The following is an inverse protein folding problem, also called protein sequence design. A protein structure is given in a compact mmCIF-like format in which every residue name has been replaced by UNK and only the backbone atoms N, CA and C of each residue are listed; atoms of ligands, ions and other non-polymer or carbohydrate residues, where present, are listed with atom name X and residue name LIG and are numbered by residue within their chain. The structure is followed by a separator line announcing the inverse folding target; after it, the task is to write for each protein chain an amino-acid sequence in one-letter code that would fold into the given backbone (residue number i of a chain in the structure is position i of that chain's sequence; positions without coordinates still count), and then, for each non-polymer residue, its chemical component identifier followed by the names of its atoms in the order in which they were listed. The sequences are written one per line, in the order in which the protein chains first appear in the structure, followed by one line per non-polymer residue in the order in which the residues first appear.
data_IF_593660704834
#
_entry.id   IF_593660704834
#
_cell.length_a   1.000
_cell.length_b   1.000
_cell.length_c   1.000
_cell.angle_alpha   90.00
_cell.angle_beta   90.00
_cell.angle_gamma   90.00
#
_symmetry.space_group_name_H-M   'P 1'
#
loop_
_entity.id
_entity.type
_entity.pdbx_description
1 polymer ?
#
# COMPACT_ATOMS: atom_id res chain seq x y z
N UNK A 1 -27.68 -8.74 -11.06
CA UNK A 1 -27.99 -7.37 -11.45
C UNK A 1 -28.42 -6.28 -10.54
N UNK A 2 -27.93 -6.64 -9.62
CA UNK A 2 -28.71 -5.30 -7.74
C UNK A 2 -27.33 -5.30 -6.86
N UNK A 3 -26.00 -5.31 -7.40
CA UNK A 3 -25.40 -4.89 -5.85
C UNK A 3 -24.18 -4.20 -6.49
N UNK A 4 -24.50 -2.94 -7.46
CA UNK A 4 -23.41 -1.87 -8.10
C UNK A 4 -24.73 -0.48 -7.57
N UNK A 5 -25.67 -0.41 -6.69
CA UNK A 5 -26.40 1.04 -6.67
C UNK A 5 -25.84 0.73 -4.87
N UNK A 6 -24.87 1.86 -5.00
CA UNK A 6 -25.05 3.07 -4.02
C UNK A 6 -23.61 3.46 -4.16
N UNK A 7 -23.44 4.34 -5.00
CA UNK A 7 -22.30 5.45 -5.28
C UNK A 7 -23.35 6.63 -5.47
N UNK A 8 -23.28 7.47 -4.49
CA UNK A 8 -24.33 8.27 -5.23
C UNK A 8 -22.60 9.38 -6.04
N UNK A 9 -23.08 9.56 -7.33
CA UNK A 9 -22.25 9.93 -8.03
C UNK A 9 -22.25 11.47 -7.96
N UNK A 10 -20.90 11.61 -7.60
CA UNK A 10 -19.88 12.74 -7.74
C UNK A 10 -20.74 14.01 -9.20
N UNK A 11 -20.95 14.98 -9.18
CA UNK A 11 -21.45 15.63 -10.29
C UNK A 11 -20.10 15.62 -11.45
N UNK A 12 -20.80 15.51 -12.69
CA UNK A 12 -20.06 15.23 -13.95
C UNK A 12 -18.49 15.92 -13.51
N UNK A 13 -18.45 17.22 -13.39
CA UNK A 13 -17.35 18.16 -12.87
C UNK A 13 -16.42 17.49 -12.21
N UNK A 14 -16.96 17.09 -10.67
CA UNK A 14 -15.99 16.76 -9.49
C UNK A 14 -15.27 15.26 -10.08
N UNK A 15 -16.04 14.53 -10.55
CA UNK A 15 -15.04 13.06 -11.05
C UNK A 15 -14.33 13.84 -12.39
N UNK A 16 -14.60 14.17 -12.88
CA UNK A 16 -13.40 15.17 -14.06
C UNK A 16 -12.40 14.82 -13.65
N UNK A 17 -12.27 16.28 -12.39
CA UNK A 17 -11.54 17.15 -11.76
C UNK A 17 -10.67 16.01 -11.04
N UNK A 18 -11.29 14.69 -10.19
CA UNK A 18 -10.51 13.90 -9.45
C UNK A 18 -9.85 13.52 -10.80
N UNK A 19 -10.49 12.84 -11.78
CA UNK A 19 -9.69 12.27 -12.60
C UNK A 19 -8.17 12.68 -13.02
N UNK A 20 -8.57 14.32 -13.59
CA UNK A 20 -7.26 14.65 -14.25
C UNK A 20 -6.20 14.75 -12.46
N UNK A 21 -6.51 15.30 -11.69
CA UNK A 21 -5.66 15.10 -10.43
C UNK A 21 -4.95 13.60 -10.13
N UNK A 22 -5.62 12.85 -9.88
CA UNK A 22 -4.80 11.21 -9.81
C UNK A 22 -4.14 11.13 -11.06
N UNK A 23 -4.74 11.31 -12.27
CA UNK A 23 -3.96 10.65 -13.58
C UNK A 23 -2.58 11.51 -13.28
N UNK A 24 -1.91 13.16 -12.76
CA UNK A 24 -1.30 14.01 -12.88
C UNK A 24 -0.51 13.60 -11.65
N UNK A 25 -0.97 12.91 -10.72
CA UNK A 25 0.09 12.39 -9.34
C UNK A 25 0.72 11.37 -10.18
N UNK A 26 0.09 10.80 -10.65
CA UNK A 26 1.31 9.39 -11.08
C UNK A 26 2.76 9.99 -12.15
N UNK A 27 2.05 11.30 -12.90
CA UNK A 27 3.57 11.75 -13.53
C UNK A 27 4.31 12.58 -13.09
N UNK A 28 3.62 13.15 -11.80
CA UNK A 28 4.53 13.58 -10.94
C UNK A 28 5.25 12.44 -10.58
N UNK A 29 4.65 11.12 -10.09
CA UNK A 29 5.94 10.82 -9.32
C UNK A 29 6.83 10.20 -10.35
N UNK A 30 6.47 9.66 -11.55
CA UNK A 30 7.83 9.57 -12.45
C UNK A 30 8.61 10.45 -12.77
N UNK A 31 8.18 11.63 -12.67
CA UNK A 31 8.98 13.08 -13.48
C UNK A 31 10.56 13.13 -13.16
N UNK A 32 10.82 12.50 -11.78
CA UNK A 32 12.21 12.62 -11.56
C UNK A 32 12.83 11.20 -11.94
N UNK A 33 12.59 10.46 -12.67
CA UNK A 33 13.08 9.22 -13.42
C UNK A 33 13.83 9.27 -14.64
N UNK A 34 14.45 8.76 -15.41
CA UNK A 34 14.92 8.69 -16.53
C UNK A 34 13.98 7.87 -16.99
N UNK A 35 14.65 7.17 -18.53
CA UNK A 35 14.35 6.49 -19.19
C UNK A 35 14.49 4.93 -18.72
N UNK A 36 15.66 5.24 -18.25
CA UNK A 36 16.39 3.99 -17.59
C UNK A 36 15.69 3.22 -16.69
N UNK A 37 15.69 4.28 -15.48
CA UNK A 37 15.20 4.23 -14.55
C UNK A 37 13.45 2.99 -14.38
N UNK A 38 13.20 3.97 -15.39
CA UNK A 38 11.54 3.61 -15.49
C UNK A 38 11.47 2.20 -16.29
N UNK A 39 12.12 1.38 -16.89
CA UNK A 39 12.43 0.19 -17.36
C UNK A 39 12.99 -0.58 -16.42
N UNK A 40 13.37 -0.98 -15.21
CA UNK A 40 13.82 -1.71 -14.47
C UNK A 40 13.12 -2.36 -13.74
N UNK A 41 13.03 -3.62 -13.69
CA UNK A 41 12.63 -4.83 -13.00
C UNK A 41 13.69 -5.35 -11.77
N UNK A 42 13.50 -4.85 -10.48
CA UNK A 42 14.65 -5.35 -9.73
C UNK A 42 14.51 -6.50 -8.80
N UNK A 43 13.05 -7.33 -8.79
CA UNK A 43 12.75 -8.31 -8.15
C UNK A 43 11.35 -9.07 -9.01
N UNK A 44 11.05 -10.22 -9.08
CA UNK A 44 9.76 -10.83 -9.38
C UNK A 44 8.31 -9.88 -9.13
N UNK A 45 8.66 -9.17 -8.09
CA UNK A 45 7.03 -8.89 -7.21
C UNK A 45 7.15 -7.08 -7.77
N UNK A 46 8.16 -6.58 -7.94
CA UNK A 46 8.39 -5.18 -8.72
C UNK A 46 7.66 -5.27 -10.06
N UNK A 47 6.83 -4.06 -10.37
CA UNK A 47 7.75 -3.63 -12.20
C UNK A 47 7.97 -2.70 -12.34
N UNK A 48 8.26 -2.06 -13.52
CA UNK A 48 8.73 -0.86 -14.50
C UNK A 48 8.00 0.30 -13.79
N UNK A 49 8.54 1.03 -13.85
CA UNK A 49 7.65 2.39 -13.25
C UNK A 49 7.16 2.75 -14.62
N UNK A 50 7.02 2.37 -16.06
CA UNK A 50 6.66 2.75 -17.11
C UNK A 50 5.24 1.55 -17.69
N UNK A 51 5.32 0.89 -17.21
CA UNK A 51 4.67 -0.03 -17.03
C UNK A 51 3.10 -0.07 -16.04
N UNK A 52 3.73 0.65 -14.61
CA UNK A 52 2.58 1.29 -13.85
C UNK A 52 2.09 2.25 -14.42
N UNK A 53 2.61 2.67 -15.42
CA UNK A 53 1.91 4.06 -15.42
C UNK A 53 1.30 3.49 -17.07
N UNK A 54 1.65 2.61 -17.82
CA UNK A 54 0.74 2.11 -19.05
C UNK A 54 -0.15 1.17 -17.87
N UNK A 55 -0.62 0.54 -17.32
CA UNK A 55 -1.15 -0.23 -16.48
C UNK A 55 -2.74 0.62 -15.98
N UNK A 56 -2.32 1.32 -15.37
CA UNK A 56 -3.19 1.92 -14.99
C UNK A 56 -4.45 2.57 -16.12
N UNK A 57 -3.46 3.05 -17.43
CA UNK A 57 -3.72 4.12 -18.68
C UNK A 57 -5.22 2.47 -19.27
N UNK A 58 -4.41 1.35 -19.09
CA UNK A 58 -4.56 0.34 -19.65
C UNK A 58 -6.19 -0.15 -19.06
N UNK A 59 -6.59 0.12 -17.62
CA UNK A 59 -7.43 -0.06 -17.32
C UNK A 59 -9.02 0.45 -17.60
N UNK A 60 -8.29 2.05 -18.05
CA UNK A 60 -9.34 3.13 -18.26
C UNK A 60 -10.02 2.75 -19.54
N UNK A 61 -8.99 2.03 -20.28
CA UNK A 61 -9.20 1.24 -21.83
C UNK A 61 -9.57 0.90 -21.75
N UNK A 62 -9.86 -0.68 -21.10
CA UNK A 62 -10.25 -1.67 -21.53
C UNK A 62 -11.68 -1.97 -20.74
N UNK A 63 -11.89 -0.57 -19.45
CA UNK A 63 -13.11 -1.70 -18.51
C UNK A 63 -14.07 -0.29 -18.55
N UNK A 64 -13.40 0.76 -19.19
CA UNK A 64 -14.43 2.28 -19.40
C UNK A 64 -14.36 2.72 -20.84
N UNK A 65 -13.33 2.63 -21.79
CA UNK A 65 -13.45 2.98 -23.11
C UNK A 65 -14.17 2.34 -23.81
N UNK A 66 -13.81 1.11 -23.92
CA UNK A 66 -14.05 -0.25 -24.70
C UNK A 66 -15.96 -0.30 -24.39
N UNK A 67 -16.12 -0.25 -23.59
CA UNK A 67 -17.28 -0.08 -23.34
C UNK A 67 -18.92 0.85 -23.48
N UNK A 68 -17.48 2.19 -23.31
CA UNK A 68 -18.68 3.07 -23.14
C UNK A 68 -18.50 4.47 -24.22
N UNK A 69 -17.15 4.24 -24.80
CA UNK A 69 -17.03 4.76 -26.10
C UNK A 69 -17.84 4.67 -27.36
N UNK A 70 -18.58 5.75 -28.00
CA UNK A 70 -19.08 5.02 -29.11
C UNK A 70 -17.95 5.38 -29.98
N UNK A 71 -17.78 3.56 -31.11
CA UNK A 71 -16.69 3.67 -32.35
C UNK A 71 -15.11 3.16 -31.71
N UNK A 72 -15.23 2.68 -30.11
CA UNK A 72 -14.05 2.66 -29.76
C UNK A 72 -13.04 2.12 -30.50
N UNK A 73 -11.90 2.87 -30.60
CA UNK A 73 -10.70 1.95 -31.20
C UNK A 73 -9.67 1.89 -30.15
N UNK A 74 -8.64 0.88 -29.84
CA UNK A 74 -7.70 0.96 -29.18
C UNK A 74 -6.46 1.93 -29.67
N UNK A 75 -5.69 2.47 -28.49
CA UNK A 75 -4.56 2.63 -29.02
C UNK A 75 -3.69 2.14 -29.97
N UNK A 76 -3.33 0.71 -29.35
CA UNK A 76 -2.08 -0.24 -30.23
C UNK A 76 -2.82 -1.69 -29.48
N UNK A 77 -3.50 -2.56 -30.26
CA UNK A 77 -3.69 -4.09 -29.87
C UNK A 77 -3.25 -4.87 -29.20
N UNK A 78 -1.67 -4.73 -29.30
CA UNK A 78 -0.92 -5.17 -28.76
C UNK A 78 -0.84 -4.90 -27.16
N UNK A 79 -1.73 -3.46 -26.53
CA UNK A 79 -1.30 -3.09 -25.18
C UNK A 79 -2.10 -3.66 -23.99
N UNK A 80 -3.73 -4.34 -24.83
CA UNK A 80 -4.24 -5.07 -24.17
C UNK A 80 -3.53 -6.58 -23.56
N UNK A 81 -2.48 -7.14 -24.21
CA UNK A 81 -1.49 -8.32 -23.29
C UNK A 81 -0.82 -7.55 -22.43
N UNK A 82 0.00 -6.96 -22.75
CA UNK A 82 1.63 -6.14 -22.42
C UNK A 82 1.23 -5.56 -21.23
N UNK A 83 -0.13 -5.39 -20.84
CA UNK A 83 -0.83 -4.39 -19.61
C UNK A 83 -1.93 -4.59 -18.87
N UNK A 84 -2.06 -6.24 -19.10
CA UNK A 84 -2.91 -6.93 -18.45
C UNK A 84 -2.22 -7.39 -16.89
N UNK A 85 -2.74 -7.29 -15.95
CA UNK A 85 -1.89 -7.23 -14.71
C UNK A 85 -1.84 -9.01 -14.41
N UNK A 86 -3.49 -9.33 -14.49
CA UNK A 86 -3.98 -10.38 -13.64
C UNK A 86 -5.22 -11.18 -14.06
N UNK A 87 -5.93 -10.29 -14.84
CA UNK A 87 -7.19 -10.42 -14.93
C UNK A 87 -7.87 -11.62 -16.25
N UNK A 88 -7.92 -12.80 -15.63
CA UNK A 88 -7.79 -14.25 -16.78
C UNK A 88 -9.53 -14.20 -17.75
N UNK A 89 -10.17 -13.23 -17.29
CA UNK A 89 -12.24 -12.92 -18.05
C UNK A 89 -11.61 -12.06 -19.25
N UNK A 90 -9.97 -11.00 -18.67
CA UNK A 90 -9.93 -10.22 -20.01
C UNK A 90 -9.61 -11.00 -21.33
N UNK A 91 -8.23 -11.60 -20.92
CA UNK A 91 -7.51 -12.71 -21.74
C UNK A 91 -6.32 -12.81 -21.27
N UNK A 92 -5.38 -12.84 -22.79
CA UNK A 92 -3.80 -13.22 -22.39
C UNK A 92 -2.91 -12.09 -21.27
N UNK A 93 -2.20 -12.41 -21.25
CA UNK A 93 -1.13 -11.51 -20.38
C UNK A 93 0.49 -11.96 -20.57
N UNK A 94 1.47 -10.74 -20.60
CA UNK A 94 2.80 -11.05 -20.16
C UNK A 94 2.95 -11.73 -18.80
N UNK A 95 4.20 -12.61 -18.37
CA UNK A 95 4.58 -12.85 -17.67
C UNK A 95 4.88 -12.12 -16.62
N UNK A 96 4.53 -11.74 -15.36
CA UNK A 96 4.90 -10.78 -14.50
C UNK A 96 6.08 -10.51 -14.03
N UNK A 97 7.24 -11.94 -13.83
CA UNK A 97 8.57 -11.71 -13.58
C UNK A 97 9.58 -11.15 -14.54
N UNK A 98 9.14 -11.03 -15.80
CA UNK A 98 9.63 -10.67 -17.02
C UNK A 98 8.95 -9.17 -17.62
N UNK A 99 8.34 -8.06 -16.43
CA UNK A 99 8.02 -7.35 -17.39
C UNK A 99 9.09 -6.45 -17.90
N UNK A 100 10.40 -6.33 -17.25
CA UNK A 100 11.83 -5.36 -16.75
C UNK A 100 12.21 -5.87 -18.11
N UNK A 101 12.07 -7.10 -19.13
CA UNK A 101 12.69 -7.56 -20.39
C UNK A 101 11.68 -7.28 -21.58
N UNK A 102 10.66 -6.31 -21.74
CA UNK A 102 10.04 -5.62 -22.40
C UNK A 102 10.41 -4.30 -22.82
N UNK A 103 11.06 -4.52 -24.02
CA UNK A 103 11.76 -2.87 -24.18
C UNK A 103 10.84 -2.25 -24.66
N UNK A 104 9.56 -2.48 -25.56
CA UNK A 104 8.64 -1.73 -25.89
C UNK A 104 7.31 -2.06 -25.53
N UNK A 105 6.34 -0.95 -25.17
CA UNK A 105 6.77 0.16 -25.78
C UNK A 105 7.85 1.15 -24.84
N UNK A 106 8.28 2.22 -25.51
CA UNK A 106 9.26 3.11 -25.35
C UNK A 106 8.66 4.12 -23.68
N UNK A 107 9.13 4.87 -23.02
CA UNK A 107 8.49 5.79 -21.79
C UNK A 107 7.69 6.97 -22.83
N UNK A 108 8.04 7.23 -23.63
CA UNK A 108 7.70 8.28 -24.73
C UNK A 108 6.05 7.63 -25.10
N UNK A 109 6.14 6.24 -25.47
CA UNK A 109 5.08 5.90 -26.58
C UNK A 109 4.03 5.72 -25.23
N UNK A 110 4.18 5.61 -23.97
CA UNK A 110 3.45 5.24 -22.71
C UNK A 110 3.09 6.21 -22.24
N UNK A 111 3.72 7.44 -22.37
CA UNK A 111 3.06 9.01 -22.42
C UNK A 111 2.41 9.26 -23.30
N UNK A 112 2.36 9.23 -24.51
CA UNK A 112 1.14 9.12 -25.71
C UNK A 112 -0.05 8.65 -25.26
N UNK A 113 0.29 7.34 -25.05
CA UNK A 113 -0.59 6.27 -24.85
C UNK A 113 -1.57 6.73 -23.41
N UNK A 114 -1.42 7.31 -22.06
CA UNK A 114 -1.72 8.07 -21.55
C UNK A 114 -2.36 9.23 -21.77
N UNK A 115 -1.91 10.31 -23.12
CA UNK A 115 -1.82 11.26 -22.72
C UNK A 115 -3.39 10.82 -23.97
N UNK A 116 -3.40 10.44 -24.83
CA UNK A 116 -4.67 10.04 -25.43
C UNK A 116 -5.77 9.47 -25.09
N UNK A 117 -5.55 8.20 -23.74
CA UNK A 117 -6.67 7.94 -23.11
C UNK A 117 -7.52 8.80 -22.21
N UNK A 118 -6.79 10.20 -21.91
CA UNK A 118 -6.79 10.87 -20.82
C UNK A 118 -7.93 11.81 -21.71
N UNK A 119 -7.40 12.11 -22.33
CA UNK A 119 -8.50 13.07 -23.65
C UNK A 119 -9.92 12.62 -23.80
N UNK A 120 -9.35 11.51 -24.80
CA UNK A 120 -11.03 10.45 -24.40
C UNK A 120 -11.95 10.16 -23.73
N UNK A 121 -11.14 9.61 -22.41
CA UNK A 121 -12.04 9.78 -20.80
C UNK A 121 -12.46 11.32 -20.38
N UNK A 122 -11.69 12.25 -20.74
CA UNK A 122 -12.19 13.71 -20.37
C UNK A 122 -13.44 13.92 -21.20
N UNK A 123 -13.46 13.65 -22.77
CA UNK A 123 -15.17 14.14 -23.06
C UNK A 123 -16.21 12.55 -22.72
N UNK A 124 -15.81 11.08 -22.53
CA UNK A 124 -16.68 10.55 -21.98
C UNK A 124 -16.89 11.36 -20.69
N UNK A 125 -16.17 11.53 -19.70
CA UNK A 125 -16.92 12.00 -18.31
C UNK A 125 -17.80 13.40 -18.38
N UNK A 126 -17.29 14.51 -19.72
CA UNK A 126 -17.99 15.32 -19.76
C UNK A 126 -18.98 15.49 -20.06
N UNK A 127 -19.70 14.12 -21.23
CA UNK A 127 -20.59 13.72 -21.81
C UNK A 127 -21.86 13.23 -20.86
N UNK A 128 -21.25 11.91 -20.24
CA UNK A 128 -21.69 10.94 -19.50
C UNK A 128 -20.99 10.68 -18.22
N UNK A 129 -20.41 11.59 -17.66
CA UNK A 129 -19.95 11.20 -16.33
C UNK A 129 -20.86 11.07 -15.08
N UNK A 130 -22.12 11.71 -15.04
CA UNK A 130 -23.02 11.17 -13.86
C UNK A 130 -23.52 10.03 -14.60
N UNK A 131 -23.17 8.89 -15.11
CA UNK A 131 -23.94 7.67 -15.12
C UNK A 131 -23.52 6.16 -14.31
N UNK A 132 -24.26 5.78 -13.50
CA UNK A 132 -23.65 5.32 -12.01
C UNK A 132 -22.60 3.96 -12.29
N UNK A 133 -22.68 3.67 -13.82
CA UNK A 133 -21.96 2.56 -14.04
C UNK A 133 -20.50 3.11 -14.43
N UNK A 134 -20.56 4.12 -14.93
CA UNK A 134 -19.27 4.90 -15.55
C UNK A 134 -18.49 5.54 -14.28
N UNK A 135 -19.62 5.84 -13.74
CA UNK A 135 -19.28 6.72 -12.23
C UNK A 135 -18.46 5.86 -11.28
N UNK A 136 -19.23 5.03 -11.17
CA UNK A 136 -18.65 3.88 -10.71
C UNK A 136 -17.15 2.81 -10.95
N UNK A 137 -16.85 2.77 -12.01
CA UNK A 137 -15.71 1.97 -12.94
C UNK A 137 -14.89 2.89 -12.67
N UNK A 138 -14.97 4.04 -12.69
CA UNK A 138 -13.69 5.15 -13.12
C UNK A 138 -13.10 5.52 -12.10
N UNK A 139 -14.52 5.68 -10.95
CA UNK A 139 -13.98 5.69 -9.21
C UNK A 139 -13.10 4.66 -8.83
N UNK A 140 -13.72 3.22 -9.31
CA UNK A 140 -12.99 2.03 -8.94
C UNK A 140 -11.47 2.48 -9.22
N UNK A 141 -11.00 2.62 -11.07
CA UNK A 141 -9.66 2.64 -11.62
C UNK A 141 -8.69 4.00 -10.59
N UNK A 142 -9.57 5.08 -10.52
CA UNK A 142 -9.00 6.27 -9.68
C UNK A 142 -8.22 5.39 -8.29
N UNK A 143 -9.39 4.63 -7.84
CA UNK A 143 -8.21 3.91 -6.25
C UNK A 143 -7.68 2.70 -6.89
N UNK A 144 -7.66 1.99 -8.16
CA UNK A 144 -6.54 1.04 -8.68
C UNK A 144 -5.53 2.10 -8.75
N UNK A 145 -5.48 3.67 -9.54
CA UNK A 145 -4.01 3.78 -9.46
C UNK A 145 -3.61 4.54 -8.50
N UNK A 146 -4.38 4.86 -7.86
CA UNK A 146 -3.70 5.33 -6.20
C UNK A 146 -2.63 3.99 -5.54
N UNK A 147 -3.37 2.58 -5.53
CA UNK A 147 -2.74 1.73 -5.52
C UNK A 147 -1.24 1.99 -5.84
N UNK A 148 -1.39 1.75 -7.55
CA UNK A 148 -0.24 1.87 -8.00
C UNK A 148 0.45 3.08 -7.91
N UNK A 149 -0.11 4.32 -7.40
CA UNK A 149 1.03 5.10 -7.28
C UNK A 149 2.18 5.16 -5.84
N UNK A 150 1.44 4.32 -5.21
CA UNK A 150 2.29 3.59 -4.04
C UNK A 150 3.27 2.66 -4.46
N UNK A 151 2.96 1.51 -5.24
CA UNK A 151 3.46 0.58 -5.94
C UNK A 151 5.07 1.06 -6.02
N UNK A 152 4.41 2.20 -7.28
CA UNK A 152 5.45 2.75 -8.17
C UNK A 152 7.03 3.37 -7.30
N UNK A 153 6.50 3.95 -6.10
CA UNK A 153 7.09 4.52 -5.12
C UNK A 153 7.95 3.07 -4.55
N UNK A 154 7.37 2.34 -3.97
CA UNK A 154 7.94 0.89 -3.33
C UNK A 154 8.92 0.28 -4.22
N UNK A 155 8.47 0.46 -5.45
CA UNK A 155 9.32 -0.50 -6.73
C UNK A 155 10.63 0.35 -6.92
N UNK A 156 10.14 1.61 -6.77
CA UNK A 156 11.90 2.61 -7.48
C UNK A 156 12.82 2.64 -6.26
N UNK A 157 12.13 2.75 -5.45
CA UNK A 157 13.11 2.82 -3.88
C UNK A 157 13.49 1.32 -4.30
N UNK A 158 13.43 0.28 -4.42
CA UNK A 158 13.98 -1.38 -4.79
C UNK A 158 15.02 -1.02 -5.64
N UNK A 159 14.48 -0.83 -6.51
CA UNK A 159 15.58 -0.60 -7.84
C UNK A 159 16.81 0.17 -7.18
N UNK A 160 16.76 1.77 -7.42
CA UNK A 160 17.64 2.50 -6.65
C UNK A 160 18.47 1.87 -5.58
N UNK A 161 17.93 1.14 -4.25
CA UNK A 161 18.60 0.16 -3.60
C UNK A 161 19.92 -0.44 -4.30
N UNK A 162 19.24 -0.98 -5.26
CA UNK A 162 20.35 -1.88 -5.76
C UNK A 162 21.64 -1.22 -7.03
N UNK A 163 21.44 0.18 -6.96
CA UNK A 163 22.71 0.64 -7.57
C UNK A 163 23.79 1.07 -6.14
N UNK A 164 24.70 0.61 -6.90
CA UNK A 164 25.83 0.84 -5.84
C UNK A 164 26.00 2.32 -5.43
N UNK A 165 25.81 3.24 -6.03
CA UNK A 165 25.63 4.90 -6.08
C UNK A 165 24.68 4.89 -4.81
N UNK A 166 23.76 4.65 -4.47
CA UNK A 166 22.44 4.97 -4.03
C UNK A 166 22.10 5.98 -4.09
N UNK A 167 21.92 6.33 -5.08
CA UNK A 167 21.16 7.55 -6.01
C UNK A 167 20.08 7.68 -5.78
N UNK A 168 19.66 9.32 -4.99
CA UNK A 168 18.13 9.39 -4.40
C UNK A 168 16.61 9.67 -5.73
N UNK A 169 16.13 9.41 -5.44
CA UNK A 169 14.82 9.76 -5.84
C UNK A 169 14.97 11.40 -6.07
N UNK A 170 14.57 11.65 -5.11
CA UNK A 170 14.77 13.25 -4.92
C UNK A 170 15.36 13.54 -3.05
N UNK A 171 16.57 14.35 -3.31
CA UNK A 171 17.03 15.19 -2.45
C UNK A 171 16.77 16.25 -1.66
N UNK A 172 15.97 15.65 0.01
CA UNK A 172 15.04 16.40 0.77
C UNK A 172 15.53 16.72 1.93
N UNK A 173 16.66 15.61 2.59
CA UNK A 173 17.29 15.60 4.02
C UNK A 173 17.69 16.81 4.12
N UNK A 174 17.73 17.01 5.54
CA UNK A 174 16.67 16.27 6.80
C UNK A 174 15.43 16.90 6.98
N UNK A 175 14.72 15.64 7.05
CA UNK A 175 13.46 16.43 6.82
C UNK A 175 12.58 16.75 7.96
N UNK A 176 12.83 16.36 9.04
CA UNK A 176 12.25 16.89 10.26
C UNK A 176 12.56 16.67 11.72
N UNK A 177 12.58 17.50 13.05
CA UNK A 177 13.52 16.97 13.69
C UNK A 177 12.84 16.25 14.71
N UNK A 178 13.72 15.65 15.25
CA UNK A 178 13.68 14.12 15.76
C UNK A 178 13.38 14.64 17.16
N UNK A 179 12.02 14.08 18.06
CA UNK A 179 11.55 14.06 19.20
C UNK A 179 11.65 12.46 19.91
N UNK A 180 11.78 12.30 21.29
CA UNK A 180 11.86 10.75 21.82
C UNK A 180 10.21 10.54 21.71
N UNK A 181 9.84 9.59 21.40
CA UNK A 181 8.57 9.33 22.16
C UNK A 181 8.52 7.86 23.21
N UNK A 182 7.99 8.07 24.36
CA UNK A 182 7.71 6.81 25.03
C UNK A 182 6.69 5.97 24.77
N UNK A 183 7.08 4.90 24.42
CA UNK A 183 6.05 3.63 24.28
C UNK A 183 4.59 3.76 25.81
N UNK A 184 3.58 3.80 25.07
CA UNK A 184 2.48 3.83 26.31
C UNK A 184 1.41 2.86 25.74
N UNK A 185 0.89 2.10 26.78
CA UNK A 185 -0.47 1.64 26.11
C UNK A 185 -1.95 2.08 26.44
N UNK A 186 -2.40 1.71 25.34
CA UNK A 186 -3.83 2.29 25.69
C UNK A 186 -4.76 0.59 25.83
N UNK A 187 -5.71 0.49 26.93
CA UNK A 187 -6.87 -0.38 26.88
C UNK A 187 -7.90 -0.07 26.20
N UNK A 188 -8.62 -1.07 25.66
CA UNK A 188 -9.61 -1.90 25.22
C UNK A 188 -10.66 -2.73 25.69
N UNK A 189 -11.53 -2.21 26.35
CA UNK A 189 -12.78 -3.20 26.78
C UNK A 189 -12.73 -4.76 26.17
N UNK A 190 -12.72 -4.10 25.05
CA UNK A 190 -13.52 -5.45 23.48
C UNK A 190 -14.51 -5.49 23.51
N UNK A 191 -15.41 -6.43 23.61
CA UNK A 191 -16.90 -7.11 23.29
C UNK A 191 -17.35 -7.59 22.41
N UNK A 192 -18.35 -7.51 22.01
CA UNK A 192 -19.37 -7.41 20.80
C UNK A 192 -18.76 -6.36 19.77
N UNK A 193 -18.42 -6.16 18.82
CA UNK A 193 -17.88 -4.97 18.00
C UNK A 193 -18.32 -5.12 16.46
N UNK A 194 -18.65 -4.11 15.64
CA UNK A 194 -19.03 -4.63 14.29
C UNK A 194 -17.55 -3.81 13.56
N UNK A 195 -17.58 -4.75 12.47
CA UNK A 195 -16.04 -4.28 11.76
C UNK A 195 -16.34 -3.92 10.14
N UNK A 196 -15.56 -3.80 9.22
CA UNK A 196 -15.49 -4.03 7.66
C UNK A 196 -16.68 -2.59 7.43
N UNK A 197 -16.64 -2.20 6.20
CA UNK A 197 -17.07 -0.98 5.47
C UNK A 197 -18.13 0.28 5.99
N UNK A 198 -18.20 1.13 6.90
CA UNK A 198 -19.46 1.67 6.55
C UNK A 198 -19.41 3.58 5.84
N UNK A 199 -20.61 3.27 5.29
CA UNK A 199 -20.66 4.29 4.03
C UNK A 199 -20.48 5.49 4.98
N UNK A 200 -21.70 5.95 6.25
CA UNK A 200 -21.18 7.27 6.79
C UNK A 200 -19.84 7.67 7.75
N UNK A 201 -19.19 6.29 8.07
CA UNK A 201 -17.59 6.51 8.23
C UNK A 201 -16.83 6.96 7.23
N UNK A 202 -16.67 5.82 6.42
CA UNK A 202 -15.53 5.67 5.49
C UNK A 202 -16.09 6.34 3.85
N UNK A 203 -17.03 7.01 4.21
CA UNK A 203 -17.08 7.59 2.82
C UNK A 203 -17.88 6.63 2.28
N UNK A 204 -18.11 7.08 0.48
CA UNK A 204 -19.18 6.46 -0.37
C UNK A 204 -18.20 4.86 -0.71
N UNK A 205 -16.83 5.07 -1.11
CA UNK A 205 -16.09 4.18 -1.83
C UNK A 205 -15.69 2.96 -1.33
N UNK A 206 -15.57 1.73 -1.72
CA UNK A 206 -15.06 0.69 -0.84
C UNK A 206 -14.63 -0.56 -1.65
N UNK A 207 -13.35 -1.14 -1.22
CA UNK A 207 -13.08 -2.24 -2.17
C UNK A 207 -13.95 -3.61 -2.00
N UNK A 208 -14.43 -4.66 -2.31
CA UNK A 208 -15.24 -5.54 -1.89
C UNK A 208 -14.57 -5.93 -1.05
N UNK A 209 -13.42 -6.54 -0.50
CA UNK A 209 -12.78 -7.20 0.25
C UNK A 209 -13.35 -6.83 2.01
N UNK A 210 -13.55 -5.61 1.77
CA UNK A 210 -13.81 -4.99 3.14
C UNK A 210 -15.28 -4.93 3.38
N UNK A 211 -16.31 -5.76 2.47
CA UNK A 211 -17.81 -5.92 3.14
C UNK A 211 -17.45 -7.79 3.17
N UNK A 212 -18.93 -8.03 3.78
CA UNK A 212 -20.09 -7.07 4.44
C UNK A 212 -19.78 -6.61 5.57
N UNK A 213 -19.96 -5.74 6.38
CA UNK A 213 -19.77 -4.83 7.91
C UNK A 213 -20.39 -5.96 8.89
N UNK A 214 -19.85 -6.51 9.92
CA UNK A 214 -19.97 -7.78 10.44
C UNK A 214 -19.83 -7.07 11.99
N UNK A 215 -20.24 -8.61 12.77
CA UNK A 215 -20.04 -8.39 14.24
C UNK A 215 -18.87 -9.60 14.15
N UNK A 216 -18.13 -9.61 15.39
CA UNK A 216 -16.99 -10.17 15.64
C UNK A 216 -17.16 -10.01 17.40
N UNK A 217 -16.25 -10.77 18.33
CA UNK A 217 -16.48 -10.59 19.48
C UNK A 217 -14.80 -10.63 20.07
N UNK A 218 -14.28 -9.59 20.49
CA UNK A 218 -13.03 -9.28 20.95
C UNK A 218 -13.07 -9.26 22.65
N UNK A 219 -11.68 -9.73 22.99
CA UNK A 219 -11.60 -9.64 24.80
C UNK A 219 -10.95 -8.66 24.96
N UNK A 220 -10.80 -8.10 26.12
CA UNK A 220 -10.15 -6.60 26.38
C UNK A 220 -8.37 -6.87 26.11
N UNK A 221 -7.76 -6.06 25.42
CA UNK A 221 -6.59 -5.89 25.22
C UNK A 221 -5.85 -4.45 25.36
N UNK A 222 -4.99 -4.33 25.24
CA UNK A 222 -3.93 -3.02 24.89
C UNK A 222 -3.39 -2.80 23.71
N UNK A 223 -3.03 -1.56 23.35
CA UNK A 223 -2.33 -1.25 22.39
C UNK A 223 -1.32 0.04 22.30
N UNK A 224 -0.29 -0.89 21.84
CA UNK A 224 0.80 0.34 21.48
C UNK A 224 0.61 1.45 21.16
N UNK A 225 0.86 2.75 21.84
CA UNK A 225 0.35 4.23 21.13
C UNK A 225 0.89 4.44 20.06
N UNK A 226 2.43 4.22 19.91
CA UNK A 226 3.30 4.64 18.34
C UNK A 226 3.78 3.03 17.80
N UNK A 227 3.87 3.17 16.36
CA UNK A 227 4.91 2.30 15.62
C UNK A 227 5.92 1.74 16.66
N UNK A 228 6.60 0.97 16.80
CA UNK A 228 8.11 0.25 17.14
C UNK A 228 8.99 1.35 16.13
N UNK A 229 9.46 1.97 16.79
CA UNK A 229 10.80 2.65 16.14
C UNK A 229 11.76 2.18 15.80
N UNK A 230 12.88 2.58 14.77
CA UNK A 230 14.60 1.56 14.79
C UNK A 230 15.01 2.10 16.23
N UNK A 231 15.12 2.48 17.16
CA UNK A 231 15.75 2.27 18.18
C UNK A 231 15.13 1.25 18.80
N UNK A 232 14.00 0.92 18.98
CA UNK A 232 13.49 -0.38 19.86
C UNK A 232 13.82 -1.73 18.95
N UNK A 233 13.96 -1.63 17.45
CA UNK A 233 14.23 -2.44 16.41
C UNK A 233 15.95 -2.52 16.68
N UNK A 234 16.82 -1.18 16.91
CA UNK A 234 18.07 -1.86 17.58
C UNK A 234 18.17 -2.67 18.37
N UNK A 235 17.53 -2.33 19.89
CA UNK A 235 17.36 -3.52 20.60
C UNK A 235 17.08 -4.68 20.23
N UNK A 236 16.24 -4.72 19.76
CA UNK A 236 15.39 -6.72 19.30
C UNK A 236 17.05 -7.19 18.56
N UNK A 237 17.81 -6.36 17.86
CA UNK A 237 18.87 -7.24 16.80
C UNK A 237 20.32 -7.35 17.90
N UNK A 238 20.49 -5.91 18.86
CA UNK A 238 21.79 -6.00 19.41
C UNK A 238 21.27 -7.51 20.55
N UNK A 239 20.11 -7.55 21.05
CA UNK A 239 19.82 -9.05 21.95
C UNK A 239 19.59 -10.30 21.51
N UNK A 240 20.30 -9.96 19.63
CA UNK A 240 19.75 -11.56 18.88
C UNK A 240 19.40 -12.13 18.70
N UNK A 241 17.87 -10.69 18.16
CA UNK A 241 16.71 -11.00 17.51
C UNK A 241 16.84 -12.05 16.36
N UNK A 242 17.82 -12.04 15.53
CA UNK A 242 17.61 -12.46 14.00
C UNK A 242 18.77 -13.97 14.16
N UNK A 243 19.42 -14.11 15.43
CA UNK A 243 19.94 -15.52 15.59
C UNK A 243 19.34 -16.26 17.00
N UNK A 244 18.11 -15.99 17.38
CA UNK A 244 17.18 -16.70 18.34
C UNK A 244 16.34 -17.31 17.98
N UNK A 245 16.04 -18.65 17.77
CA UNK A 245 15.29 -19.50 16.53
C UNK A 245 13.74 -19.50 17.59
N UNK A 246 14.15 -19.30 18.63
CA UNK A 246 12.47 -19.21 19.74
C UNK A 246 11.16 -18.07 19.46
N UNK A 247 12.39 -17.34 18.88
CA UNK A 247 11.52 -15.69 18.56
C UNK A 247 10.54 -15.82 17.04
N UNK A 248 10.76 -17.35 16.47
CA UNK A 248 10.36 -17.10 15.43
C UNK A 248 9.57 -18.72 14.98
N UNK A 249 8.53 -17.91 13.81
CA UNK A 249 7.46 -18.65 13.73
C UNK A 249 8.81 -20.13 12.64
N UNK A 250 8.25 -21.36 12.36
CA UNK A 250 9.00 -22.12 11.32
C UNK A 250 9.02 -21.58 10.40
N UNK A 251 8.59 -21.31 9.59
CA UNK A 251 9.03 -20.34 8.24
C UNK A 251 9.87 -19.44 8.32
N UNK A 252 9.71 -18.04 9.39
CA UNK A 252 10.35 -17.21 9.39
C UNK A 252 11.59 -17.76 9.87
N UNK A 253 11.72 -18.76 10.07
CA UNK A 253 13.40 -18.87 10.62
C UNK A 253 13.77 -19.40 9.85
N UNK A 254 12.88 -20.59 9.14
CA UNK A 254 13.61 -20.97 7.85
C UNK A 254 14.19 -19.82 6.46
N UNK A 255 13.07 -18.53 6.69
CA UNK A 255 13.32 -17.78 5.66
C UNK A 255 14.54 -16.73 6.49
N UNK A 256 14.84 -16.12 7.53
CA UNK A 256 15.83 -15.90 8.16
C UNK A 256 16.95 -16.78 7.64
N UNK A 257 17.01 -18.13 7.72
CA UNK A 257 18.38 -19.28 7.23
C UNK A 257 19.14 -18.75 6.29
N UNK A 258 18.04 -19.27 4.98
CA UNK A 258 17.81 -19.10 3.56
C UNK A 258 18.45 -17.34 3.13
N UNK A 259 18.23 -16.76 3.53
CA UNK A 259 18.59 -15.34 3.24
C UNK A 259 19.36 -14.88 4.14
N UNK A 260 20.00 -15.13 5.04
CA UNK A 260 21.29 -15.09 6.05
C UNK A 260 20.37 -13.99 6.19
N UNK A 261 19.67 -13.33 6.74
CA UNK A 261 19.19 -12.12 6.72
C UNK A 261 19.44 -11.96 8.55
N UNK A 262 20.27 -10.36 8.76
CA UNK A 262 20.56 -9.59 10.08
C UNK A 262 19.81 -8.53 10.39
N UNK A 263 19.34 -7.75 9.43
CA UNK A 263 18.24 -6.58 9.85
C UNK A 263 17.30 -6.41 8.68
N UNK A 264 16.52 -5.23 8.68
CA UNK A 264 15.78 -5.03 7.79
C UNK A 264 15.95 -4.74 6.57
N UNK A 265 15.09 -4.44 5.47
CA UNK A 265 15.43 -4.51 3.92
C UNK A 265 15.92 -2.83 3.98
N UNK A 266 16.88 -3.01 3.38
CA UNK A 266 17.65 -1.41 3.25
C UNK A 266 18.54 -1.34 3.89
N UNK A 267 19.02 -1.59 5.18
CA UNK A 267 19.40 -1.03 6.40
C UNK A 267 21.05 -1.93 6.03
N UNK A 268 22.14 -1.32 5.95
CA UNK A 268 23.15 -1.74 6.18
C UNK A 268 24.34 -1.04 6.94
N UNK A 269 25.64 -1.79 7.49
CA UNK A 269 26.37 -1.10 8.50
C UNK A 269 27.74 -0.64 7.74
N UNK A 270 27.71 0.78 8.07
CA UNK A 270 29.62 1.57 7.59
C UNK A 270 30.18 2.04 9.25
N UNK A 271 31.26 1.42 9.27
CA UNK A 271 31.86 2.12 10.47
C UNK A 271 31.44 2.28 11.56
N UNK A 272 30.37 1.12 12.50
CA UNK A 272 29.47 0.85 13.49
C UNK A 272 28.37 1.16 13.19
N UNK A 273 28.34 1.83 12.48
CA UNK A 273 27.03 2.66 12.27
C UNK A 273 25.50 2.11 11.20
N UNK A 274 24.37 2.22 11.83
CA UNK A 274 24.11 1.87 10.64
C UNK A 274 22.99 2.90 9.68
N UNK A 275 22.68 2.81 8.28
CA UNK A 275 22.40 3.48 7.59
C UNK A 275 21.36 2.51 6.99
N UNK A 276 20.24 3.62 6.28
CA UNK A 276 18.81 2.45 5.45
C UNK A 276 19.05 3.72 4.08
N UNK A 277 18.86 2.85 2.87
CA UNK A 277 18.69 3.10 1.76
C UNK A 277 17.32 4.08 1.60
N UNK A 278 17.07 5.32 1.74
CA UNK A 278 15.70 6.03 1.34
C UNK A 278 15.29 6.33 0.19
N UNK A 279 13.97 7.02 -0.40
CA UNK A 279 14.21 7.67 -1.46
C UNK A 279 14.32 9.19 -1.63
N UNK A 280 15.28 9.57 -0.04
CA UNK A 280 16.19 10.49 -0.06
C UNK A 280 17.74 9.87 0.17
N UNK A 281 18.06 8.74 -0.67
CA UNK A 281 19.40 8.10 -0.66
C UNK A 281 19.88 7.91 0.78
N UNK A 282 21.22 7.22 1.00
CA UNK A 282 21.63 6.67 1.99
C UNK A 282 21.53 7.94 3.30
N UNK A 283 21.20 7.57 4.16
CA UNK A 283 20.74 8.29 5.46
C UNK A 283 21.28 7.20 6.86
N UNK A 284 21.42 7.58 7.81
CA UNK A 284 22.19 7.38 8.79
C UNK A 284 20.51 7.23 10.04
N UNK A 285 20.66 5.96 10.32
CA UNK A 285 19.37 5.83 11.05
C UNK A 285 18.94 6.49 12.21
N UNK A 286 17.58 7.23 12.24
CA UNK A 286 16.88 7.83 13.21
C UNK A 286 16.12 6.92 13.99
N UNK A 287 16.78 7.20 15.46
CA UNK A 287 16.73 6.05 16.68
C UNK A 287 14.90 6.16 16.76
N UNK A 288 14.18 7.36 16.25
CA UNK A 288 12.72 7.65 17.10
C UNK A 288 11.86 7.73 15.75
N UNK A 289 11.97 7.25 14.41
CA UNK A 289 11.30 7.05 13.41
C UNK A 289 11.32 5.79 13.49
N UNK A 290 9.20 5.40 12.77
CA UNK A 290 9.36 4.01 12.48
C UNK A 290 9.72 2.94 11.89
N UNK A 291 10.04 2.01 12.93
CA UNK A 291 10.86 0.86 11.51
C UNK A 291 10.31 0.32 10.84
N UNK A 292 10.68 0.59 9.28
CA UNK A 292 9.77 0.21 7.78
C UNK A 292 10.98 -1.17 7.11
N UNK A 293 10.15 -1.10 6.12
CA UNK A 293 10.46 -2.73 5.18
C UNK A 293 10.58 -3.89 6.08
N UNK A 294 10.02 -4.44 6.97
CA UNK A 294 9.68 -5.32 7.62
C UNK A 294 8.91 -6.13 7.18
N UNK A 295 9.20 -7.75 7.32
CA UNK A 295 8.62 -8.52 6.91
C UNK A 295 7.24 -9.10 7.85
N UNK A 296 6.12 -10.07 7.89
CA UNK A 296 5.28 -10.14 8.89
C UNK A 296 6.05 -11.26 9.76
N UNK A 297 7.32 -12.25 9.34
CA UNK A 297 8.12 -12.50 9.98
C UNK A 297 8.69 -12.48 10.80
N UNK A 298 8.82 -10.71 10.42
CA UNK A 298 9.78 -10.04 11.42
C UNK A 298 9.48 -9.19 12.36
N UNK A 299 7.94 -9.18 11.88
CA UNK A 299 7.03 -8.14 12.93
C UNK A 299 6.47 -9.20 13.53
N UNK A 300 6.22 -10.22 13.62
CA UNK A 300 5.72 -11.56 14.36
C UNK A 300 7.27 -11.66 15.64
N UNK A 301 8.01 -12.13 15.09
CA UNK A 301 9.20 -12.36 16.14
C UNK A 301 10.13 -11.48 16.84
N UNK A 302 9.82 -9.70 16.81
CA UNK A 302 9.56 -8.52 16.95
C UNK A 302 8.37 -8.66 18.57
N UNK A 303 7.26 -8.50 17.66
CA UNK A 303 6.39 -9.01 18.89
C UNK A 303 6.85 -10.13 19.89
N UNK A 304 7.04 -11.14 19.63
CA UNK A 304 7.66 -11.87 20.70
C UNK A 304 8.05 -11.64 21.49
N UNK A 305 9.56 -11.36 20.69
CA UNK A 305 10.42 -10.99 21.66
C UNK A 305 10.06 -9.58 22.70
N UNK A 306 9.49 -8.77 22.19
CA UNK A 306 8.81 -7.53 23.42
C UNK A 306 7.85 -8.24 24.16
N UNK A 307 7.74 -9.52 24.42
CA UNK A 307 6.87 -10.28 25.23
C UNK A 307 5.40 -9.53 25.22
N UNK A 308 5.07 -9.24 23.83
CA UNK A 308 3.69 -8.89 23.03
C UNK A 308 3.51 -9.91 21.57
N UNK A 309 2.39 -9.28 21.51
CA UNK A 309 1.76 -9.44 20.03
C UNK A 309 1.29 -9.10 19.37
N UNK A 310 1.16 -9.26 17.68
CA UNK A 310 0.26 -8.34 16.49
C UNK A 310 -0.95 -8.11 17.13
N UNK A 311 -1.89 -7.01 16.95
CA UNK A 311 -2.79 -6.61 17.11
C UNK A 311 -3.65 -7.59 15.46
N UNK A 312 -4.85 -8.12 15.86
CA UNK A 312 -5.79 -8.65 14.94
C UNK A 312 -6.40 -7.26 14.02
N UNK A 313 -6.78 -7.63 13.11
CA UNK A 313 -7.18 -6.53 12.14
C UNK A 313 -8.57 -5.84 12.77
N UNK A 314 -9.15 -6.64 13.43
CA UNK A 314 -10.51 -5.86 14.34
C UNK A 314 -10.17 -5.26 15.15
N UNK A 315 -9.15 -5.63 15.86
CA UNK A 315 -8.75 -4.77 16.81
C UNK A 315 -7.71 -3.39 16.90
N UNK A 316 -7.37 -3.85 15.78
CA UNK A 316 -6.81 -2.31 14.74
C UNK A 316 -7.93 -1.21 14.46
N UNK A 317 -8.59 -1.96 13.62
CA UNK A 317 -9.60 -1.28 13.33
C UNK A 317 -10.89 -0.68 14.09
N UNK A 318 -11.00 -1.26 15.46
CA UNK A 318 -11.53 -0.88 16.75
C UNK A 318 -11.17 0.15 17.30
N UNK A 319 -9.46 0.22 17.36
CA UNK A 319 -8.85 1.72 17.63
C UNK A 319 -9.07 2.49 16.50
N UNK A 320 -9.00 2.38 15.27
CA UNK A 320 -8.75 3.73 14.50
C UNK A 320 -10.41 4.03 14.19
N UNK A 321 -11.12 3.42 14.48
CA UNK A 321 -12.62 3.99 14.41
C UNK A 321 -13.14 5.51 14.90
N UNK A 322 -12.28 5.75 16.19
CA UNK A 322 -12.14 7.09 16.44
C UNK A 322 -11.34 7.99 16.53
N UNK A 323 -10.51 7.49 15.13
CA UNK A 323 -9.34 9.24 14.66
C UNK A 323 -10.30 9.05 13.13
N UNK A 324 -9.67 10.46 12.78
CA UNK A 324 -9.82 11.05 11.47
C UNK A 324 -8.38 10.42 10.83
N UNK A 325 -8.99 9.25 9.53
CA UNK A 325 -7.92 8.60 8.40
C UNK A 325 -7.50 9.55 7.80
N UNK A 326 -7.28 10.71 7.60
CA UNK A 326 -7.15 11.56 6.97
C UNK A 326 -5.88 12.48 7.67
N UNK A 327 -5.34 12.59 8.95
CA UNK A 327 -4.54 12.86 9.34
C UNK A 327 -3.21 12.71 9.37
N UNK A 328 -3.52 11.50 9.10
CA UNK A 328 -1.88 11.11 9.09
C UNK A 328 -0.97 11.32 8.37
N UNK A 329 0.27 10.76 7.88
CA UNK A 329 1.28 11.01 7.13
C UNK A 329 1.40 10.20 5.93
N UNK A 330 1.01 10.99 5.15
CA UNK A 330 0.48 10.68 3.55
C UNK A 330 1.77 11.17 2.35
N UNK A 331 1.69 10.17 1.53
CA UNK A 331 2.24 10.98 -0.21
C UNK A 331 2.27 12.46 -0.59
N UNK A 332 1.23 13.37 -0.10
CA UNK A 332 0.91 14.28 -0.43
C UNK A 332 2.20 15.03 0.33
N UNK A 333 2.74 15.02 1.36
CA UNK A 333 3.53 15.43 2.40
C UNK A 333 5.28 15.39 0.72
N UNK A 334 5.29 14.91 0.16
CA UNK A 334 6.66 14.16 -0.73
C UNK A 334 7.63 13.54 0.23
N UNK A 335 7.05 13.71 1.37
CA UNK A 335 8.43 13.08 2.23
C UNK A 335 8.86 11.56 2.05
N UNK A 336 7.92 10.58 1.25
CA UNK A 336 8.29 9.23 0.91
C UNK A 336 9.26 8.00 2.36
N UNK A 337 9.04 8.77 3.09
CA UNK A 337 10.09 8.14 4.38
C UNK A 337 8.97 7.78 5.66
N UNK A 338 9.32 6.81 6.79
CA UNK A 338 8.42 7.51 8.31
C UNK A 338 8.91 8.67 8.46
N UNK A 339 8.11 9.09 9.81
CA UNK A 339 8.37 10.17 10.33
C UNK A 339 8.47 10.25 11.63
N UNK A 340 9.30 10.42 12.57
CA UNK A 340 8.90 10.54 14.23
C UNK A 340 7.58 11.01 14.39
N UNK A 341 6.97 10.71 15.46
CA UNK A 341 5.63 11.24 15.67
C UNK A 341 6.24 12.35 16.53
N UNK A 342 5.26 13.12 15.79
CA UNK A 342 5.01 14.65 15.88
C UNK A 342 4.26 15.40 17.17
N UNK A 343 3.47 14.33 17.98
CA UNK A 343 2.92 14.93 18.66
C UNK A 343 3.01 13.43 20.05
N UNK A 344 3.04 13.98 21.43
CA UNK A 344 3.38 12.69 22.60
C UNK A 344 1.79 11.91 23.00
N UNK A 345 1.55 10.62 22.64
CA UNK A 345 0.17 9.99 22.98
C UNK A 345 -0.36 10.13 24.19
N UNK A 346 -0.80 11.45 24.56
CA UNK A 346 -1.34 11.78 25.75
C UNK A 346 -2.84 11.16 25.55
N UNK A 347 -3.89 10.89 24.64
CA UNK A 347 -5.21 10.88 24.58
C UNK A 347 -5.58 9.91 23.92
N UNK A 348 -4.53 9.00 23.13
CA UNK A 348 -4.75 7.96 22.39
C UNK A 348 -3.89 7.25 21.55
N UNK A 349 -3.67 6.19 21.10
CA UNK A 349 -2.60 6.26 19.55
C UNK A 349 -2.03 7.00 18.99
N UNK A 350 -1.02 7.35 18.70
CA UNK A 350 -0.50 8.36 17.49
C UNK A 350 -0.21 7.17 16.20
N UNK A 351 -0.31 8.40 15.08
CA UNK A 351 0.14 7.70 13.61
C UNK A 351 -0.30 6.17 13.63
N UNK A 352 -1.78 6.14 13.79
CA UNK A 352 -2.73 5.38 13.33
C UNK A 352 -2.52 4.77 11.90
N UNK A 353 -2.74 6.28 11.60
CA UNK A 353 -3.07 6.33 9.73
C UNK A 353 -1.43 6.72 9.63
N UNK A 354 -1.00 6.69 8.24
CA UNK A 354 0.40 7.00 7.26
C UNK A 354 1.35 6.41 8.22
N UNK A 355 2.40 6.75 7.41
CA UNK A 355 3.90 6.50 8.14
C UNK A 355 4.35 4.88 7.56
N UNK A 356 3.78 3.76 8.25
CA UNK A 356 3.82 2.43 7.86
C UNK A 356 2.94 1.99 7.86
N UNK A 357 2.47 0.78 6.57
CA UNK A 357 1.50 -0.21 6.57
C UNK A 357 2.34 -1.08 8.34
N UNK A 358 0.91 -1.40 8.87
CA UNK A 358 0.87 -2.34 10.64
C UNK A 358 0.48 -3.20 10.02
N UNK A 359 1.59 -4.02 10.61
CA UNK A 359 1.41 -5.77 9.94
C UNK A 359 0.40 -6.15 11.05
N UNK A 360 -0.64 -7.02 10.76
CA UNK A 360 -1.75 -7.53 11.95
C UNK A 360 -1.77 -9.04 11.69
N UNK A 361 -2.04 -9.69 13.17
CA UNK A 361 -2.40 -11.38 13.35
C UNK A 361 -3.35 -11.58 12.65
N UNK A 362 -3.81 -11.41 11.42
CA UNK A 362 -5.02 -11.67 10.67
C UNK A 362 -4.60 -12.30 9.23
N UNK A 363 -4.58 -13.63 9.11
CA UNK A 363 -4.32 -14.23 7.92
C UNK A 363 -5.77 -12.95 6.72
N UNK A 364 -5.60 -12.55 5.43
CA UNK A 364 -6.23 -12.58 4.23
C UNK A 364 -7.29 -12.60 3.96
N UNK A 365 -8.32 -13.05 4.81
CA UNK A 365 -9.52 -14.18 4.10
C UNK A 365 -10.45 -13.18 3.95
N UNK A 366 -11.47 -13.76 3.33
CA UNK A 366 -12.63 -13.22 2.75
C UNK A 366 -14.02 -12.99 4.12
N UNK A 367 -13.93 -11.98 4.52
CA UNK A 367 -15.28 -11.08 5.65
C UNK A 367 -16.15 -12.61 5.71
N UNK A 368 -17.52 -12.81 7.03
CA UNK A 368 -18.34 -13.59 6.81
C UNK A 368 -19.22 -13.26 5.54
N UNK A 369 -19.94 -14.12 4.75
CA UNK A 369 -20.69 -13.71 3.49
C UNK A 369 -20.30 -12.70 2.94
N UNK A 370 -18.82 -12.34 2.49
CA UNK A 370 -18.15 -11.95 1.38
C UNK A 370 -18.26 -12.83 -0.32
N UNK A 371 -18.74 -11.55 -0.90
CA UNK A 371 -19.09 -11.87 -2.55
C UNK A 371 -18.28 -11.13 -3.18
N UNK A 372 -17.56 -11.47 -4.25
CA UNK A 372 -16.42 -10.72 -5.11
C UNK A 372 -17.76 -9.68 -5.95
N UNK A 373 -17.52 -8.77 -6.68
CA UNK A 373 -17.92 -7.95 -7.45
C UNK A 373 -18.55 -9.07 -8.80
N UNK A 374 -19.73 -8.98 -9.38
CA UNK A 374 -19.47 -10.05 -10.89
C UNK A 374 -18.59 -8.81 -11.81
N UNK A 375 -18.38 -10.12 -12.88
CA UNK A 375 -17.91 -9.55 -14.13
C UNK A 375 -15.88 -9.97 -13.85
N UNK A 376 -15.32 -9.35 -14.96
CA UNK A 376 -13.98 -9.34 -14.54
C UNK A 376 -13.42 -8.53 -13.37
N UNK A 377 -13.94 -7.27 -13.04
CA UNK A 377 -13.62 -6.80 -11.93
C UNK A 377 -13.65 -7.65 -10.51
N UNK A 378 -14.34 -8.44 -10.76
CA UNK A 378 -14.95 -9.61 -9.32
C UNK A 378 -13.04 -10.52 -8.94
N UNK A 379 -12.44 -10.32 -10.10
CA UNK A 379 -10.90 -10.80 -9.80
C UNK A 379 -10.27 -9.90 -9.18
N UNK A 380 -10.40 -8.96 -8.61
CA UNK A 380 -9.70 -7.63 -7.97
C UNK A 380 -9.41 -8.17 -6.79
N UNK A 381 -10.22 -8.88 -6.14
CA UNK A 381 -9.41 -9.25 -4.58
C UNK A 381 -10.11 -10.77 -3.80
N UNK A 382 -10.80 -11.45 -4.38
CA UNK A 382 -11.55 -12.58 -3.85
C UNK A 382 -10.25 -13.46 -3.95
N UNK A 383 -9.71 -13.39 -5.28
CA UNK A 383 -9.07 -14.57 -5.54
C UNK A 383 -6.99 -14.71 -4.82
N UNK A 384 -7.03 -13.69 -4.26
CA UNK A 384 -5.57 -13.56 -3.60
C UNK A 384 -5.81 -13.80 -2.00
N UNK A 385 -7.44 -14.67 -1.69
CA UNK A 385 -7.37 -14.30 -0.49
C UNK A 385 -6.66 -16.10 0.22
N UNK A 386 -5.65 -15.97 0.25
CA UNK A 386 -4.65 -17.26 0.22
C UNK A 386 -3.25 -16.64 0.65
N UNK A 387 -2.54 -17.38 1.31
CA UNK A 387 -1.40 -16.89 1.52
C UNK A 387 -0.94 -15.57 2.22
N UNK A 388 -1.97 -14.83 2.98
CA UNK A 388 -1.30 -13.42 3.05
C UNK A 388 -1.61 -12.98 3.94
N UNK A 389 -1.22 -11.77 4.27
CA UNK A 389 -1.65 -11.62 5.92
C UNK A 389 -2.13 -9.91 5.38
N UNK A 390 -2.88 -9.14 6.84
CA UNK A 390 -3.62 -8.03 6.50
C UNK A 390 -2.51 -6.89 6.89
N UNK A 391 -2.31 -6.02 6.68
CA UNK A 391 -1.99 -4.70 7.13
C UNK A 391 -2.81 -3.78 7.46
N UNK A 392 -2.73 -2.36 7.56
CA UNK A 392 -3.51 -1.52 7.97
C UNK A 392 -2.96 -0.25 7.97
N UNK A 393 -3.76 1.15 7.72
CA UNK A 393 -3.03 2.26 8.44
C UNK A 393 -2.70 3.09 6.82
N UNK A 394 -2.42 2.46 6.15
CA UNK A 394 -1.79 3.21 5.28
C UNK A 394 -0.19 3.82 5.40
N UNK A 395 0.40 4.38 4.45
CA UNK A 395 1.95 4.46 4.62
C UNK A 395 2.01 6.12 4.07
N UNK A 396 3.67 6.61 4.71
CA UNK A 396 4.06 7.44 4.05
C UNK A 396 4.07 7.83 2.34
N UNK A 397 3.73 6.31 1.57
CA UNK A 397 3.65 6.65 0.22
C UNK A 397 2.26 6.05 -0.27
N UNK A 398 1.44 5.89 0.80
CA UNK A 398 -0.05 6.03 0.59
C UNK A 398 -0.51 7.19 -0.14
N UNK A 399 -1.58 7.65 -1.19
CA UNK A 399 -1.73 8.94 -1.22
C UNK A 399 -3.04 9.33 -0.16
N UNK A 400 -3.18 10.39 0.05
CA UNK A 400 -3.67 11.07 1.20
C UNK A 400 -5.37 11.08 0.81
N UNK A 401 -6.37 10.42 1.88
CA UNK A 401 -7.63 10.42 1.43
C UNK A 401 -7.85 8.72 0.40
N UNK A 402 -7.03 7.77 0.43
CA UNK A 402 -7.11 6.53 0.05
C UNK A 402 -7.49 5.63 0.73
N UNK A 403 -7.22 6.06 1.32
CA UNK A 403 -7.15 4.44 3.06
C UNK A 403 -8.38 5.23 4.23
N UNK A 404 -8.80 4.48 4.76
CA UNK A 404 -10.09 4.72 5.78
C UNK A 404 -9.62 3.62 6.66
N UNK A 405 -10.72 3.49 8.02
CA UNK A 405 -10.46 2.48 8.60
C UNK A 405 -10.22 1.05 8.67
N UNK A 406 -11.73 1.09 8.17
CA UNK A 406 -11.60 -0.19 7.18
C UNK A 406 -10.71 -0.98 6.52
N UNK A 407 -9.78 -0.16 5.72
CA UNK A 407 -8.91 -0.38 4.36
C UNK A 407 -7.90 -2.01 4.53
N UNK A 408 -8.01 -2.82 3.85
CA UNK A 408 -7.38 -4.04 3.87
C UNK A 408 -6.36 -4.18 3.12
N UNK A 409 -5.43 -3.69 3.53
CA UNK A 409 -3.94 -4.14 2.26
C UNK A 409 -3.66 -5.41 2.42
N UNK A 410 -2.89 -6.35 1.57
CA UNK A 410 -2.38 -8.02 1.77
C UNK A 410 -1.14 -8.17 1.10
N UNK A 411 -0.09 -8.51 1.77
CA UNK A 411 1.18 -9.68 1.10
C UNK A 411 1.08 -10.22 1.98
N UNK A 412 2.08 -11.29 0.92
CA UNK A 412 3.13 -12.65 1.35
C UNK A 412 3.43 -12.16 2.71
N UNK A 413 3.82 -12.89 3.52
CA UNK A 413 4.39 -12.73 4.91
C UNK A 413 5.68 -12.46 5.13
N UNK A 414 6.23 -12.79 3.82
CA UNK A 414 8.01 -12.80 3.12
C UNK A 414 7.90 -10.98 2.79
N UNK A 415 7.45 -10.28 2.16
CA UNK A 415 7.39 -9.31 1.96
C UNK A 415 7.99 -7.88 2.74
N UNK A 416 8.72 -7.28 2.22
CA UNK A 416 9.55 -6.30 2.78
C UNK A 416 9.74 -4.94 2.11
N UNK A 417 9.30 -5.15 0.84
CA UNK A 417 9.72 -3.84 -0.03
C UNK A 417 8.74 -2.87 -0.05
N UNK A 418 7.84 -2.85 0.69
CA UNK A 418 6.37 -2.39 0.99
C UNK A 418 6.88 -1.57 2.13
N UNK A 419 6.29 -0.43 2.61
CA UNK A 419 6.52 0.40 3.43
C UNK A 419 5.53 0.00 4.52
N UNK A 420 6.17 -1.03 4.94
CA UNK A 420 5.35 -2.02 6.22
C UNK A 420 6.33 -2.11 7.33
N UNK A 421 5.47 -1.80 8.36
CA UNK A 421 5.98 -1.51 9.93
C UNK A 421 5.07 -2.74 11.18
N UNK A 422 5.21 -2.61 12.27
CA UNK A 422 4.79 -3.25 13.51
C UNK A 422 4.10 -1.95 14.54
N UNK A 423 3.14 -2.10 15.06
CA UNK A 423 2.05 -1.80 16.17
C UNK A 423 1.87 -3.18 16.89
N UNK A 424 2.50 -3.10 18.33
CA UNK A 424 2.14 -4.25 19.37
C UNK A 424 0.70 -3.96 19.67
N UNK A 425 0.53 -5.01 20.15
CA UNK A 425 -1.05 -5.19 21.10
C UNK A 425 -0.47 -6.44 22.30
N UNK A 426 -1.05 -6.36 23.07
CA UNK A 426 -0.95 -7.31 24.09
C UNK A 426 -2.39 -7.85 25.09
N UNK A 427 -2.69 -8.75 25.49
CA UNK A 427 -3.82 -9.14 26.20
C UNK A 427 -3.95 -8.61 28.05
N UNK A 428 -4.76 -8.27 28.81
CA UNK A 428 -5.25 -7.77 29.68
C UNK A 428 -5.66 -8.51 30.52
#
# INVERSE_FOLDING_TARGET
MTAFRQAVGAPAGELAERYARVRAASLSLAAPLSAEDCQVQSMPDASPVKWHLAHVTWFFETFVLERFERGFAPFDPAFRVLFNSYYQAVGEQSARAQRGLILRPTLEQVRAYRAQVDARMAGLLQARGEEPEIASLVTLGLHHEQQHQELLLTDIKHALSTDPAHAPYARRWPIARVQPASLRWFGFEGGLVEHGHDASLDGPFCFDNETPRHRSHLGPFELASRPVSHGDWLGFMDDGGYRRPELWLSLGWDWVRAGGRTAPLYWQQRDGRWFSHTLQGLVEIDPYTPACHLSYFEADAYARWAGARLPTEVEWELAARSLDSRAGHFADRAVFHPLPASQDAAAGPVQIFGDVWEWTGSAYLPYPRFRPWPGAVGEYNGKFMCNQFVLRGGSCATPAGHVRASYRNFFPPEAQWQFSGVRLARDT
#
